data_IF_909744402783
#
_entry.id   IF_909744402783
#
_cell.length_a   1.000
_cell.length_b   1.000
_cell.length_c   1.000
_cell.angle_alpha   90.00
_cell.angle_beta   90.00
_cell.angle_gamma   90.00
#
_symmetry.space_group_name_H-M   'P 1'
#
loop_
_entity.id
_entity.type
_entity.pdbx_description
1 polymer ?
#
# COMPACT_ATOMS: atom_id res chain seq x y z
N UNK A 1 0.16 -18.81 10.77
CA UNK A 1 -0.90 -18.28 10.58
C UNK A 1 -1.43 -17.62 9.33
N UNK A 2 -2.82 -18.70 9.20
CA UNK A 2 -3.27 -18.45 7.76
C UNK A 2 -3.64 -16.90 7.52
N UNK A 3 -3.44 -16.33 5.86
CA UNK A 3 -3.38 -15.19 5.98
C UNK A 3 -4.79 -14.58 5.49
N UNK A 4 -5.34 -14.10 5.61
CA UNK A 4 -6.66 -13.52 5.49
C UNK A 4 -7.37 -12.73 3.94
N UNK A 5 -7.93 -13.87 3.45
CA UNK A 5 -8.21 -13.20 1.96
C UNK A 5 -8.49 -11.47 2.14
N UNK A 6 -7.83 -10.71 1.05
CA UNK A 6 -8.24 -9.70 1.39
C UNK A 6 -9.90 -9.58 0.75
N UNK A 7 -10.58 -8.44 1.80
CA UNK A 7 -12.19 -8.65 1.64
C UNK A 7 -12.80 -7.94 0.19
N UNK A 8 -13.21 -8.43 -0.65
CA UNK A 8 -14.10 -7.84 -1.87
C UNK A 8 -15.16 -6.29 -1.80
N UNK A 9 -13.95 -5.47 -2.85
CA UNK A 9 -15.01 -4.49 -3.07
C UNK A 9 -15.26 -4.29 -4.23
N UNK A 10 -16.53 -4.20 -4.34
CA UNK A 10 -17.71 -4.14 -5.13
C UNK A 10 -16.94 -2.38 -6.11
N UNK A 11 -17.29 -2.26 -7.53
CA UNK A 11 -16.98 -0.88 -8.00
C UNK A 11 -17.84 0.46 -7.64
N UNK A 12 -18.81 0.39 -7.16
CA UNK A 12 -19.71 1.06 -6.60
C UNK A 12 -18.67 1.75 -5.61
N UNK A 13 -18.52 0.82 -4.44
CA UNK A 13 -17.46 1.46 -3.04
C UNK A 13 -16.39 1.83 -3.18
N UNK A 14 -16.15 1.41 -4.66
CA UNK A 14 -14.27 2.22 -4.69
C UNK A 14 -14.67 3.23 -5.35
N UNK A 15 -15.80 3.80 -6.19
CA UNK A 15 -16.29 5.00 -6.83
C UNK A 15 -17.26 5.98 -5.46
N UNK A 16 -17.77 5.37 -4.76
CA UNK A 16 -17.56 6.18 -3.31
C UNK A 16 -16.59 6.33 -2.65
N UNK A 17 -15.70 5.91 -2.07
CA UNK A 17 -14.59 6.23 -1.63
C UNK A 17 -13.87 7.15 -2.55
N UNK A 18 -13.54 7.27 -3.75
CA UNK A 18 -13.10 8.22 -4.18
C UNK A 18 -13.70 9.20 -4.49
N UNK A 19 -15.06 9.45 -4.24
CA UNK A 19 -16.22 10.31 -4.43
C UNK A 19 -15.83 11.55 -2.80
N UNK A 20 -15.66 10.67 -1.86
CA UNK A 20 -15.54 11.11 -0.76
C UNK A 20 -13.74 11.73 -0.88
N UNK A 21 -13.40 11.68 -1.51
CA UNK A 21 -11.72 12.52 -1.54
C UNK A 21 -12.10 13.72 -3.04
N UNK A 22 -13.20 14.00 -3.66
CA UNK A 22 -13.19 14.64 -4.54
C UNK A 22 -12.58 14.10 -5.99
N UNK A 23 -12.76 13.18 -6.01
CA UNK A 23 -11.56 12.03 -7.02
C UNK A 23 -9.80 13.00 -7.43
N UNK A 24 -9.69 13.15 -5.95
CA UNK A 24 -8.52 13.42 -5.73
C UNK A 24 -7.48 12.23 -5.74
N UNK A 25 -5.99 12.12 -5.57
CA UNK A 25 -5.19 11.01 -5.23
C UNK A 25 -5.17 11.93 -3.68
N UNK A 26 -4.31 10.40 -2.56
CA UNK A 26 -3.97 10.97 -1.00
C UNK A 26 -2.81 11.25 -0.96
N UNK A 27 -2.47 10.70 -2.09
CA UNK A 27 -0.32 10.80 -1.89
C UNK A 27 0.14 10.80 -0.71
N UNK A 28 0.06 9.28 -0.81
CA UNK A 28 0.32 8.60 0.83
C UNK A 28 2.07 8.89 1.17
N UNK A 29 2.83 9.08 -0.39
CA UNK A 29 4.21 9.55 0.15
C UNK A 29 4.87 10.95 0.32
N UNK A 30 3.65 11.95 -0.20
CA UNK A 30 3.83 13.01 -0.32
C UNK A 30 3.34 13.70 -1.20
N UNK A 31 2.81 14.75 -1.73
CA UNK A 31 2.09 15.20 -3.10
C UNK A 31 2.99 15.90 -3.62
N UNK A 32 3.99 16.72 -3.60
CA UNK A 32 5.18 16.74 -4.64
C UNK A 32 6.08 15.37 -4.78
N UNK A 33 5.68 14.39 -4.49
CA UNK A 33 6.23 12.92 -5.18
C UNK A 33 5.11 12.24 -5.66
N UNK A 34 3.66 13.23 -6.02
CA UNK A 34 2.91 12.32 -6.87
C UNK A 34 2.98 13.17 -8.34
N UNK A 35 3.25 12.62 -9.61
CA UNK A 35 3.26 13.14 -10.54
C UNK A 35 2.00 13.57 -11.38
N UNK A 36 0.80 13.16 -10.55
CA UNK A 36 -0.56 13.68 -10.54
C UNK A 36 -1.20 15.02 -10.33
N UNK A 37 -0.64 14.80 -8.72
CA UNK A 37 -0.86 16.22 -8.14
C UNK A 37 0.54 17.08 -9.00
N UNK A 38 1.36 17.06 -8.82
CA UNK A 38 2.40 17.98 -9.64
C UNK A 38 2.08 18.54 -11.22
N UNK A 39 1.24 17.39 -12.04
CA UNK A 39 0.56 17.85 -13.34
C UNK A 39 -0.76 18.27 -13.53
N UNK A 40 -1.15 17.47 -12.48
CA UNK A 40 -3.12 17.36 -13.09
C UNK A 40 -3.71 18.00 -11.77
N UNK A 41 -3.02 18.92 -10.74
CA UNK A 41 -3.91 18.73 -9.43
C UNK A 41 -4.16 17.97 -8.49
N UNK A 42 -3.85 16.00 -9.07
CA UNK A 42 -4.11 15.08 -8.32
C UNK A 42 -5.39 14.29 -8.64
N UNK A 43 -6.39 15.32 -9.64
CA UNK A 43 -7.61 14.94 -9.73
C UNK A 43 -7.46 13.54 -10.85
N UNK A 44 -8.51 12.46 -10.75
CA UNK A 44 -8.29 11.45 -11.67
C UNK A 44 -9.59 11.28 -11.88
N UNK A 45 -10.10 10.65 -13.26
CA UNK A 45 -11.86 10.37 -13.55
C UNK A 45 -12.00 8.72 -12.89
N UNK A 46 -12.74 8.45 -13.16
CA UNK A 46 -13.46 7.23 -12.46
C UNK A 46 -12.75 5.83 -12.75
N UNK A 47 -11.94 5.70 -13.74
CA UNK A 47 -10.87 4.93 -14.22
C UNK A 47 -9.61 4.90 -13.71
N UNK A 48 -9.52 6.29 -13.28
CA UNK A 48 -7.67 6.91 -12.99
C UNK A 48 -6.91 6.56 -11.30
N UNK A 49 -7.62 5.32 -10.81
CA UNK A 49 -7.48 5.46 -9.67
C UNK A 49 -7.15 4.27 -8.97
N UNK A 50 -6.45 3.41 -7.60
CA UNK A 50 -6.58 2.04 -6.76
C UNK A 50 -7.05 2.40 -6.03
N UNK A 51 -7.98 1.75 -5.27
CA UNK A 51 -8.11 1.43 -3.33
C UNK A 51 -6.83 1.13 -2.68
N UNK A 52 -6.17 1.80 -2.44
CA UNK A 52 -5.43 1.63 -0.75
C UNK A 52 -5.51 1.55 0.56
N UNK A 53 -4.67 0.76 0.86
CA UNK A 53 -4.88 0.53 2.54
C UNK A 53 -3.83 1.01 3.24
N UNK A 54 -4.38 2.56 4.01
CA UNK A 54 -3.48 2.94 4.62
C UNK A 54 -2.52 2.54 5.72
N UNK A 55 -3.04 1.74 6.49
CA UNK A 55 -1.83 0.76 6.90
C UNK A 55 -1.93 -0.50 6.18
N UNK A 56 -0.40 -1.28 5.29
CA UNK A 56 -1.18 -2.25 4.27
C UNK A 56 -1.39 -3.46 5.06
N UNK A 57 -2.70 -3.85 4.39
CA UNK A 57 -3.08 -4.80 4.41
C UNK A 57 -2.31 -6.55 5.45
N UNK A 58 -1.46 -6.39 4.80
CA UNK A 58 -0.18 -7.64 5.11
C UNK A 58 0.33 -7.59 6.45
N UNK A 59 0.19 -6.07 7.22
CA UNK A 59 0.82 -6.05 8.55
C UNK A 59 0.08 -6.15 9.37
N UNK A 60 -1.38 -6.17 9.56
CA UNK A 60 -2.30 -5.85 10.73
C UNK A 60 -3.51 -7.35 10.11
N UNK A 61 -3.96 -7.05 9.27
CA UNK A 61 -4.94 -7.83 8.62
C UNK A 61 -6.63 -7.52 9.30
N UNK A 62 -6.56 -6.69 9.92
CA UNK A 62 -7.63 -6.12 10.61
C UNK A 62 -8.05 -4.52 10.15
N UNK A 63 -7.48 -3.93 9.43
CA UNK A 63 -8.01 -2.49 9.36
C UNK A 63 -8.70 -2.35 7.67
N UNK A 64 -9.83 -2.97 7.97
CA UNK A 64 -10.48 -2.78 6.68
C UNK A 64 -10.82 -1.46 6.44
N UNK A 65 -11.00 -0.07 7.43
CA UNK A 65 -11.56 0.62 7.33
C UNK A 65 -10.48 1.97 6.73
N UNK A 66 -9.45 2.02 6.69
CA UNK A 66 -8.66 3.03 6.54
C UNK A 66 -8.54 2.59 5.14
N UNK A 67 -9.16 3.42 4.15
CA UNK A 67 -9.20 3.10 2.44
C UNK A 67 -9.18 4.17 1.76
N UNK A 68 -8.02 5.03 0.69
CA UNK A 68 -7.98 5.95 0.39
C UNK A 68 -8.05 5.59 -1.19
N UNK A 69 -8.45 6.39 -2.15
CA UNK A 69 -8.53 6.12 -3.78
C UNK A 69 -6.96 6.72 -4.09
N UNK A 70 -6.08 6.24 -4.52
CA UNK A 70 -4.79 7.19 -5.14
C UNK A 70 -4.13 6.23 -6.72
N UNK A 71 -3.62 7.35 -7.15
CA UNK A 71 -3.46 7.53 -8.70
C UNK A 71 -2.63 6.22 -8.68
N UNK A 72 -2.33 5.40 -9.89
CA UNK A 72 -1.97 4.20 -10.65
C UNK A 72 -0.04 4.17 -9.90
N UNK A 73 0.70 5.68 -10.54
CA UNK A 73 1.85 5.56 -10.01
C UNK A 73 1.97 5.82 -8.18
N UNK A 74 0.88 6.30 -7.46
CA UNK A 74 1.05 5.96 -6.12
C UNK A 74 1.11 4.36 -5.83
N UNK A 75 -0.08 4.00 -6.12
CA UNK A 75 -0.36 2.86 -6.10
C UNK A 75 0.85 2.02 -6.42
N UNK A 76 1.82 2.20 -6.91
CA UNK A 76 2.71 0.84 -8.09
C UNK A 76 4.25 1.52 -6.85
N UNK A 77 4.30 2.50 -6.29
CA UNK A 77 5.25 2.78 -5.77
C UNK A 77 5.09 2.27 -3.98
N UNK A 78 4.02 2.27 -3.43
CA UNK A 78 3.30 1.97 -2.45
C UNK A 78 3.60 0.05 -2.31
N UNK A 79 2.99 -0.13 -3.40
CA UNK A 79 3.72 -1.98 -3.73
C UNK A 79 5.01 -2.12 -3.90
N UNK A 80 5.85 -1.37 -4.18
CA UNK A 80 7.30 -1.60 -4.37
C UNK A 80 8.01 -1.41 -3.25
N UNK A 81 7.33 -0.63 -1.85
CA UNK A 81 8.26 -0.19 -1.27
C UNK A 81 7.55 -1.37 -0.32
N UNK A 82 6.32 -1.92 0.05
CA UNK A 82 5.66 -3.00 0.35
C UNK A 82 6.63 -4.54 0.59
N UNK A 83 6.80 -4.76 -1.12
CA UNK A 83 7.61 -5.63 -1.30
C UNK A 83 9.29 -5.24 -0.93
N UNK A 84 10.15 -4.46 -0.89
CA UNK A 84 11.27 -4.23 -0.49
C UNK A 84 11.34 -4.71 0.89
N UNK A 85 10.24 -3.70 2.21
CA UNK A 85 10.58 -3.76 3.35
C UNK A 85 9.89 -5.46 3.71
N UNK A 86 9.39 -6.17 2.83
CA UNK A 86 8.89 -7.58 3.38
C UNK A 86 10.59 -8.37 2.68
N UNK A 87 10.99 -8.38 2.18
CA UNK A 87 12.51 -8.92 1.79
C UNK A 87 13.21 -8.57 2.78
N UNK A 88 13.34 -7.42 3.08
CA UNK A 88 14.35 -6.80 4.30
C UNK A 88 14.65 -7.57 5.24
N UNK A 89 12.73 -7.61 6.03
CA UNK A 89 12.29 -8.32 7.05
C UNK A 89 12.48 -10.05 7.05
N UNK A 90 12.45 -10.32 6.10
CA UNK A 90 12.51 -11.67 6.12
C UNK A 90 14.18 -12.11 6.03
N UNK A 91 14.72 -11.36 5.26
CA UNK A 91 16.68 -11.42 5.47
C UNK A 91 17.69 -11.27 6.61
N UNK A 92 16.77 -10.12 7.65
CA UNK A 92 17.38 -10.32 9.20
C UNK A 92 16.76 -11.63 9.75
N UNK A 93 16.02 -12.42 9.53
CA UNK A 93 15.79 -13.82 10.50
C UNK A 93 16.99 -14.27 10.20
N UNK A 94 17.46 -14.83 8.71
CA UNK A 94 18.77 -15.84 8.94
C UNK A 94 20.01 -15.19 9.10
N UNK A 95 20.30 -14.39 9.52
CA UNK A 95 21.82 -13.90 10.27
C UNK A 95 22.01 -13.95 11.86
N UNK A 96 21.10 -14.94 12.53
CA UNK A 96 21.42 -15.10 13.81
C UNK A 96 21.92 -16.99 14.25
N UNK A 97 21.47 -17.64 13.65
CA UNK A 97 22.01 -19.17 13.30
C UNK A 97 23.63 -19.50 13.11
N UNK A 98 24.23 -18.91 13.41
CA UNK A 98 25.96 -19.35 12.62
C UNK A 98 27.14 -19.04 13.90
N UNK A 99 26.53 -18.58 15.19
CA UNK A 99 27.99 -18.43 16.05
C UNK A 99 27.72 -19.16 17.47
N UNK A 100 27.50 -20.38 17.04
CA UNK A 100 27.17 -21.92 18.30
C UNK A 100 27.80 -22.98 17.75
N UNK A 101 28.70 -23.08 16.75
CA UNK A 101 29.27 -24.29 17.00
C UNK A 101 31.07 -24.63 16.96
N UNK A 102 31.75 -25.08 17.82
CA UNK A 102 33.40 -25.17 17.98
C UNK A 102 33.91 -24.98 18.40
N UNK A 103 34.45 -24.69 19.81
CA UNK A 103 35.91 -24.44 20.29
C UNK A 103 35.54 -25.70 21.61
N UNK A 104 36.00 -26.90 20.98
CA UNK A 104 36.20 -27.83 22.07
C UNK A 104 38.10 -28.26 21.91
#
# INVERSE_FOLDING_TARGET
>A
TLKPKRPFLSSEKKLYIAGEQLFKCAAPHGVEKCPMHVLHGGNFNESGFEIHHEPAWSKSYRHVGQLTAICHHCHAICSRIQRITNAEAKGSDEEEDLDSADED
#
